data_IF_078778980457
#
_entry.id   IF_078778980457
#
_cell.length_a   1.000
_cell.length_b   1.000
_cell.length_c   1.000
_cell.angle_alpha   90.00
_cell.angle_beta   90.00
_cell.angle_gamma   90.00
#
_symmetry.space_group_name_H-M   'P 1'
#
loop_
_entity.id
_entity.type
_entity.pdbx_description
1 polymer ?
#
# COMPACT_ATOMS: atom_id res chain seq x y z
N UNK A 1 5.58 12.17 -12.32
CA UNK A 1 5.63 12.32 -10.98
C UNK A 1 6.40 11.96 -10.15
N UNK A 2 7.53 12.06 -9.71
CA UNK A 2 7.68 11.22 -8.39
C UNK A 2 7.58 12.16 -7.06
N UNK A 3 6.67 12.37 -6.39
CA UNK A 3 6.41 13.33 -5.02
C UNK A 3 6.34 12.12 -3.76
N UNK A 4 7.53 12.50 -3.20
CA UNK A 4 7.74 11.72 -2.04
C UNK A 4 7.24 12.78 -0.82
N UNK A 5 6.27 12.69 -0.07
CA UNK A 5 5.86 13.45 0.98
C UNK A 5 6.09 12.38 2.07
N UNK A 6 6.90 12.69 2.80
CA UNK A 6 7.65 12.10 3.88
C UNK A 6 7.09 13.23 5.41
N UNK A 7 6.09 12.86 6.12
CA UNK A 7 5.70 13.43 6.98
C UNK A 7 6.26 11.97 8.16
N UNK A 8 6.95 12.73 9.05
CA UNK A 8 7.92 11.75 10.23
C UNK A 8 7.13 10.49 11.14
N UNK A 9 5.60 10.81 11.26
CA UNK A 9 4.95 10.04 11.65
C UNK A 9 3.41 9.12 10.58
N UNK A 10 3.76 9.67 9.39
CA UNK A 10 2.88 9.10 8.40
C UNK A 10 3.78 8.94 7.06
N UNK A 11 4.21 7.87 6.54
CA UNK A 11 5.17 7.74 5.80
C UNK A 11 3.95 7.79 3.73
N UNK A 12 3.86 8.49 3.57
CA UNK A 12 3.11 8.88 2.05
C UNK A 12 3.71 8.56 1.17
N UNK A 13 4.27 7.17 0.16
CA UNK A 13 5.16 6.93 -0.95
C UNK A 13 4.21 6.97 -1.94
N UNK A 14 3.94 8.32 -2.45
CA UNK A 14 3.18 8.30 -3.91
C UNK A 14 4.18 8.02 -4.78
N UNK A 15 4.47 7.06 -5.50
CA UNK A 15 5.03 7.00 -6.50
C UNK A 15 3.70 6.72 -7.78
N UNK A 16 3.77 7.80 -8.63
CA UNK A 16 3.45 7.78 -9.97
C UNK A 16 4.28 7.52 -11.29
N UNK A 17 4.43 6.83 -11.54
CA UNK A 17 5.48 6.29 -13.16
C UNK A 17 4.11 6.20 -14.14
N UNK A 18 4.78 7.62 -14.83
CA UNK A 18 4.14 8.13 -16.11
C UNK A 18 5.02 7.95 -17.11
N UNK A 19 4.57 6.90 -18.07
CA UNK A 19 5.01 6.64 -19.49
C UNK A 19 4.73 7.80 -20.31
N UNK A 20 5.75 8.25 -21.18
CA UNK A 20 5.27 9.23 -22.13
C UNK A 20 3.60 9.08 -22.79
N UNK A 21 3.00 8.10 -22.38
CA UNK A 21 1.18 8.15 -22.75
C UNK A 21 0.54 8.15 -21.68
N UNK A 22 0.88 8.98 -20.86
CA UNK A 22 -0.31 9.43 -20.02
C UNK A 22 -1.05 8.30 -18.98
N UNK A 23 -0.54 6.72 -19.32
CA UNK A 23 -0.91 6.09 -18.88
C UNK A 23 -0.38 5.54 -16.92
N UNK A 24 -1.44 5.26 -16.20
CA UNK A 24 -1.01 5.42 -14.50
C UNK A 24 -0.40 4.14 -14.57
N UNK A 25 0.77 3.51 -13.78
CA UNK A 25 1.54 2.57 -13.88
C UNK A 25 1.56 1.48 -12.46
N UNK A 26 2.03 2.28 -11.28
CA UNK A 26 1.62 2.03 -9.90
C UNK A 26 1.40 2.96 -9.05
N UNK A 27 0.97 3.03 -8.05
CA UNK A 27 0.46 3.93 -6.74
C UNK A 27 0.74 2.89 -5.69
N UNK A 28 1.25 3.53 -4.45
CA UNK A 28 1.79 2.54 -3.33
C UNK A 28 1.69 3.99 -2.35
N UNK A 29 1.10 2.90 -0.99
CA UNK A 29 0.86 4.32 0.20
C UNK A 29 0.56 3.41 1.50
N UNK A 30 1.44 3.60 2.20
CA UNK A 30 1.92 2.88 3.71
C UNK A 30 1.31 4.05 4.86
N UNK A 31 0.64 3.85 5.50
CA UNK A 31 0.20 3.76 7.02
C UNK A 31 1.30 3.41 8.29
N UNK A 32 2.19 4.47 8.45
CA UNK A 32 2.95 4.25 9.80
C UNK A 32 1.74 4.13 10.68
N UNK A 33 1.72 3.08 11.39
CA UNK A 33 0.99 2.83 12.67
C UNK A 33 2.11 3.75 13.26
N UNK A 34 1.22 4.63 14.74
CA UNK A 34 1.57 5.18 15.58
C UNK A 34 2.78 4.52 15.91
N UNK A 35 4.10 4.78 16.38
CA UNK A 35 4.77 4.45 17.25
C UNK A 35 4.61 3.83 18.09
N UNK A 36 3.41 4.01 19.11
CA UNK A 36 2.85 3.80 20.36
C UNK A 36 2.05 2.28 19.79
N UNK A 37 1.28 2.65 18.89
CA UNK A 37 0.52 1.45 18.87
C UNK A 37 0.76 -0.07 17.67
N UNK A 38 2.00 -0.11 17.12
CA UNK A 38 2.55 -1.40 16.65
C UNK A 38 2.89 -2.33 17.94
N UNK A 39 3.53 -1.87 19.15
CA UNK A 39 3.99 -3.24 20.25
C UNK A 39 2.72 -3.87 20.55
N UNK A 40 1.23 -3.43 20.29
CA UNK A 40 -0.38 -3.27 20.94
C UNK A 40 -0.71 -4.79 19.58
N UNK A 41 -0.34 -4.48 18.26
CA UNK A 41 -0.76 -5.32 16.83
C UNK A 41 -0.34 -6.85 17.80
N UNK A 42 -0.88 -7.86 17.06
CA UNK A 42 -0.99 -9.59 16.95
C UNK A 42 0.87 -8.98 16.02
N UNK A 43 1.44 -10.09 16.30
CA UNK A 43 3.26 -10.02 15.07
C UNK A 43 2.42 -10.74 13.74
N UNK A 44 1.34 -10.79 13.30
CA UNK A 44 1.05 -11.15 12.31
C UNK A 44 0.09 -10.04 10.72
N UNK A 45 0.91 -9.75 9.83
CA UNK A 45 0.55 -9.00 8.76
C UNK A 45 0.00 -10.21 7.81
N UNK A 46 -1.53 -9.50 7.24
CA UNK A 46 -2.34 -10.35 6.24
C UNK A 46 -2.10 -9.60 4.97
N UNK A 47 -1.57 -10.13 4.33
CA UNK A 47 -1.63 -9.28 3.04
C UNK A 47 -2.75 -10.33 2.05
N UNK A 48 -3.36 -9.39 1.27
CA UNK A 48 -4.27 -9.85 0.28
C UNK A 48 -3.94 -9.02 -1.14
N UNK A 49 -4.35 -9.74 -2.50
CA UNK A 49 -4.42 -9.21 -3.61
C UNK A 49 -5.62 -10.01 -4.34
N UNK A 50 -6.40 -8.47 -4.48
CA UNK A 50 -7.51 -8.22 -5.44
C UNK A 50 -7.75 -8.05 -6.72
N UNK A 51 -7.73 -8.77 -7.66
CA UNK A 51 -7.54 -8.51 -9.52
C UNK A 51 -8.87 -7.00 -9.29
N UNK A 52 -8.54 -6.01 -9.47
CA UNK A 52 -9.32 -5.11 -10.38
C UNK A 52 -10.15 -4.93 -11.80
N UNK A 53 -11.55 -5.77 -11.77
CA UNK A 53 -11.76 -5.77 -12.91
C UNK A 53 -12.92 -3.94 -13.61
N UNK A 54 -12.75 -4.51 -15.09
CA UNK A 54 -13.20 -2.40 -15.98
C UNK A 54 -12.36 -2.41 -16.35
N UNK A 55 -12.07 -1.25 -16.14
CA UNK A 55 -11.34 -0.10 -17.18
C UNK A 55 -10.08 -0.15 -16.54
N UNK A 56 -9.97 -0.04 -15.56
CA UNK A 56 -8.75 -0.12 -15.17
C UNK A 56 -7.94 -1.45 -14.62
N UNK A 57 -7.19 -2.43 -15.47
CA UNK A 57 -6.59 -3.10 -15.44
C UNK A 57 -5.39 -3.18 -14.49
N UNK A 58 -5.25 -4.44 -13.51
CA UNK A 58 -4.24 -4.45 -12.42
C UNK A 58 -4.73 -5.08 -11.29
N UNK A 59 -3.60 -5.19 -9.68
CA UNK A 59 -4.33 -5.52 -8.73
C UNK A 59 -4.35 -4.40 -7.57
N UNK A 60 -5.14 -4.79 -6.69
CA UNK A 60 -4.74 -4.02 -5.20
C UNK A 60 -4.32 -4.92 -4.39
N UNK A 61 -2.94 -4.67 -4.34
CA UNK A 61 -2.43 -5.34 -2.74
C UNK A 61 -2.77 -4.43 -1.93
N UNK A 62 -3.44 -5.23 -0.68
CA UNK A 62 -3.50 -4.54 0.86
C UNK A 62 -2.67 -5.48 1.51
N UNK A 63 -2.12 -4.59 2.48
CA UNK A 63 -1.32 -4.91 3.79
C UNK A 63 -1.72 -4.51 5.40
N UNK A 64 -2.55 -5.64 5.88
CA UNK A 64 -3.66 -5.29 7.21
C UNK A 64 -2.65 -5.99 8.49
N UNK A 65 -2.56 -5.51 9.37
CA UNK A 65 -2.43 -6.03 10.97
C UNK A 65 -4.06 -5.78 11.54
N UNK A 66 -3.94 -6.98 12.16
CA UNK A 66 -4.75 -7.33 13.22
C UNK A 66 -4.12 -7.02 14.90
N UNK A 67 -5.32 -6.64 15.50
CA UNK A 67 -4.79 -6.38 17.16
C UNK A 67 -5.29 -7.16 17.71
N UNK A 68 -5.06 -7.49 18.84
CA UNK A 68 -5.32 -8.50 19.70
C UNK A 68 -7.05 -8.57 20.10
N UNK A 69 -8.00 -7.48 20.10
CA UNK A 69 -9.16 -7.68 20.05
C UNK A 69 -9.87 -7.87 18.56
N UNK A 70 -9.21 -8.23 17.63
CA UNK A 70 -9.45 -8.65 15.96
C UNK A 70 -9.77 -7.28 15.37
N UNK A 71 -9.44 -5.91 15.66
CA UNK A 71 -10.04 -5.32 14.51
C UNK A 71 -8.61 -4.95 13.60
N UNK A 72 -9.00 -4.71 12.26
CA UNK A 72 -8.17 -4.82 11.38
C UNK A 72 -7.94 -3.08 10.99
N UNK A 73 -6.75 -3.80 10.87
CA UNK A 73 -5.80 -1.78 10.63
C UNK A 73 -4.99 -2.11 9.74
N UNK A 74 -5.28 -0.97 8.71
CA UNK A 74 -4.51 -0.98 7.06
C UNK A 74 -3.15 -0.91 7.28
N UNK A 75 -2.46 -1.30 6.94
CA UNK A 75 -0.96 -1.01 7.00
C UNK A 75 -0.83 -0.22 5.35
N UNK A 76 -0.94 -0.62 4.52
CA UNK A 76 -0.49 -0.47 3.17
C UNK A 76 -1.08 -0.80 1.93
N UNK A 77 -1.41 -0.16 1.25
CA UNK A 77 -2.27 -0.69 -0.31
C UNK A 77 -1.22 -0.22 -1.24
N UNK A 78 -1.40 -1.07 -2.51
CA UNK A 78 -0.79 -0.71 -3.58
C UNK A 78 -1.62 -0.90 -4.82
N UNK A 79 -1.64 0.12 -5.54
CA UNK A 79 -2.47 -0.64 -6.97
C UNK A 79 -1.25 -0.56 -7.99
N UNK A 80 -0.91 -1.98 -8.72
CA UNK A 80 -0.16 -2.17 -9.74
C UNK A 80 -0.75 -3.05 -10.77
N UNK A 81 -0.10 -2.57 -11.85
CA UNK A 81 -0.64 -3.33 -13.25
C UNK A 81 -0.27 -4.82 -13.56
N UNK A 82 0.93 -5.12 -12.65
CA UNK A 82 1.37 -6.62 -12.94
C UNK A 82 2.50 -7.00 -11.62
N UNK A 83 2.12 -7.81 -11.10
CA UNK A 83 3.60 -8.73 -10.48
C UNK A 83 4.80 -8.63 -11.32
N UNK A 84 5.69 -7.73 -10.37
CA UNK A 84 7.26 -7.11 -10.98
C UNK A 84 8.27 -8.21 -10.12
N UNK A 85 8.64 -8.64 -9.81
CA UNK A 85 10.22 -9.29 -9.38
C UNK A 85 11.49 -8.68 -9.64
N UNK A 86 11.13 -7.46 -9.75
CA UNK A 86 12.24 -6.20 -9.25
C UNK A 86 12.55 -5.75 -8.48
N UNK A 87 13.35 -6.00 -7.32
CA UNK A 87 13.93 -5.38 -6.67
C UNK A 87 14.76 -4.06 -6.32
#
# INVERSE_FOLDING_TARGET
MKGRLVDPDFVFHIQTTSCKDKRFTRHFWCFGPPKKTYKLLRPVIVIDRTFLKGRYRGSLLTAIAIDPSNHIFPLAFSIIDSETTES
#
